data_IF_823157053734
#
_entry.id   IF_823157053734
#
_cell.length_a   1.000
_cell.length_b   1.000
_cell.length_c   1.000
_cell.angle_alpha   90.00
_cell.angle_beta   90.00
_cell.angle_gamma   90.00
#
_symmetry.space_group_name_H-M   'P 1'
#
loop_
_entity.id
_entity.type
_entity.pdbx_description
1 polymer ?
#
# COMPACT_ATOMS: atom_id res chain seq x y z
N UNK A 1 -6.31 21.06 -17.87
CA UNK A 1 -5.50 20.00 -18.67
C UNK A 1 -5.18 19.28 -17.13
N UNK A 2 -5.04 17.57 -17.49
CA UNK A 2 -4.63 17.06 -16.60
C UNK A 2 -3.14 16.71 -16.62
N UNK A 3 -2.78 17.07 -15.47
CA UNK A 3 -1.38 17.31 -15.38
C UNK A 3 -0.50 15.49 -15.13
N UNK A 4 0.76 15.43 -15.68
CA UNK A 4 1.07 14.30 -16.02
C UNK A 4 1.32 12.90 -14.94
N UNK A 5 1.08 13.33 -13.89
CA UNK A 5 0.51 12.48 -12.55
C UNK A 5 -1.18 12.14 -12.77
N UNK A 6 -1.83 13.21 -13.00
CA UNK A 6 -3.31 12.29 -12.68
C UNK A 6 -3.56 11.36 -14.05
N UNK A 7 -3.15 11.29 -15.31
CA UNK A 7 -2.79 10.85 -16.02
C UNK A 7 -2.12 9.56 -15.82
N UNK A 8 -0.74 9.57 -15.31
CA UNK A 8 -0.71 7.75 -14.72
C UNK A 8 -1.44 7.02 -13.52
N UNK A 9 -1.98 8.11 -12.40
CA UNK A 9 -2.69 7.48 -11.45
C UNK A 9 -3.66 7.03 -12.27
N UNK A 10 -4.28 7.27 -13.31
CA UNK A 10 -5.76 6.98 -13.79
C UNK A 10 -5.48 5.58 -14.77
N UNK A 11 -4.31 5.77 -15.21
CA UNK A 11 -3.69 4.47 -16.34
C UNK A 11 -3.39 2.89 -15.20
N UNK A 12 -2.52 3.78 -13.63
CA UNK A 12 -2.53 2.73 -12.69
C UNK A 12 -3.59 1.80 -12.22
N UNK A 13 -4.53 3.59 -11.80
CA UNK A 13 -6.17 2.88 -11.73
C UNK A 13 -6.74 2.11 -12.25
N UNK A 14 -7.12 2.31 -13.38
CA UNK A 14 -7.49 1.47 -14.71
C UNK A 14 -6.85 -0.05 -14.44
N UNK A 15 -5.43 -0.19 -14.50
CA UNK A 15 -5.10 -1.19 -14.84
C UNK A 15 -5.21 -2.04 -13.76
N UNK A 16 -4.91 -1.74 -12.15
CA UNK A 16 -4.91 -2.81 -10.88
C UNK A 16 -6.63 -2.48 -10.74
N UNK A 17 -7.91 -1.77 -11.69
CA UNK A 17 -9.11 -2.41 -11.33
C UNK A 17 -9.65 -3.36 -12.83
N UNK A 18 -8.74 -3.16 -13.98
CA UNK A 18 -8.95 -4.19 -14.59
C UNK A 18 -9.86 -5.61 -14.51
N UNK A 19 -10.70 -6.11 -15.29
CA UNK A 19 -11.12 -7.18 -15.38
C UNK A 19 -10.21 -8.31 -15.27
N UNK A 20 -9.14 -8.36 -16.04
CA UNK A 20 -7.40 -9.08 -15.97
C UNK A 20 -6.80 -9.27 -14.82
N UNK A 21 -7.07 -8.15 -14.37
CA UNK A 21 -6.24 -8.11 -12.90
C UNK A 21 -6.96 -8.52 -11.74
N UNK A 22 -8.13 -8.28 -12.04
CA UNK A 22 -9.35 -8.89 -10.99
C UNK A 22 -9.43 -10.77 -11.02
N UNK A 23 -9.41 -10.96 -12.34
CA UNK A 23 -9.38 -12.48 -12.43
C UNK A 23 -8.08 -13.15 -11.85
N UNK A 24 -6.93 -12.12 -12.58
CA UNK A 24 -5.63 -13.11 -11.91
C UNK A 24 -5.21 -12.68 -10.61
N UNK A 25 -5.58 -11.88 -10.18
CA UNK A 25 -5.55 -11.70 -8.38
C UNK A 25 -6.06 -12.81 -7.63
N UNK A 26 -7.33 -13.07 -8.16
CA UNK A 26 -8.25 -14.52 -7.49
C UNK A 26 -6.62 -15.87 -7.46
N UNK A 27 -6.28 -15.74 -8.53
CA UNK A 27 -5.45 -17.10 -8.18
C UNK A 27 -3.61 -17.11 -8.22
N UNK A 28 -3.48 -15.49 -8.28
CA UNK A 28 -1.90 -15.50 -7.76
C UNK A 28 -1.85 -14.23 -6.40
N UNK A 29 -1.10 -14.65 -5.63
CA UNK A 29 -0.80 -13.32 -4.63
C UNK A 29 0.45 -12.47 -4.91
N UNK A 30 1.04 -13.11 -5.96
CA UNK A 30 2.34 -12.13 -6.82
C UNK A 30 1.56 -10.79 -7.75
N UNK A 31 0.39 -11.37 -8.78
CA UNK A 31 -0.54 -10.05 -8.98
C UNK A 31 -1.73 -9.63 -8.11
N UNK A 32 -1.97 -10.28 -6.98
CA UNK A 32 -2.39 -9.68 -5.88
C UNK A 32 -1.68 -7.99 -5.35
N UNK A 33 -0.62 -8.88 -4.65
CA UNK A 33 0.41 -7.50 -4.12
C UNK A 33 0.98 -6.88 -5.13
N UNK A 34 0.82 -6.54 -6.26
CA UNK A 34 1.24 -5.90 -7.62
C UNK A 34 -0.48 -5.10 -7.60
N UNK A 35 -1.54 -5.59 -7.17
CA UNK A 35 -2.51 -4.46 -7.48
C UNK A 35 -2.75 -3.96 -6.21
N UNK A 36 -2.20 -4.58 -4.96
CA UNK A 36 -2.05 -3.56 -3.27
C UNK A 36 -1.48 -2.54 -3.48
N UNK A 37 -0.06 -2.90 -3.91
CA UNK A 37 1.18 -1.76 -4.01
C UNK A 37 0.27 -0.88 -4.58
N UNK A 38 -0.08 -0.52 -5.74
CA UNK A 38 -0.43 0.27 -6.61
C UNK A 38 -1.75 0.92 -6.27
N UNK A 39 -2.84 0.53 -5.14
CA UNK A 39 -3.86 0.77 -4.61
C UNK A 39 -3.56 1.95 -3.25
N UNK A 40 -2.52 1.50 -3.03
CA UNK A 40 -2.20 1.89 -1.24
C UNK A 40 -1.36 2.63 -1.47
N UNK A 41 -0.58 2.24 -2.34
CA UNK A 41 0.87 3.23 -2.21
C UNK A 41 1.25 4.33 -3.70
N UNK A 42 1.01 3.43 -4.94
CA UNK A 42 1.34 3.88 -6.49
C UNK A 42 0.51 5.02 -6.54
N UNK A 43 -0.99 5.36 -6.15
CA UNK A 43 -1.71 5.49 -7.03
C UNK A 43 -2.04 6.95 -5.72
N UNK A 44 -2.32 6.87 -4.55
CA UNK A 44 -2.51 7.68 -3.68
C UNK A 44 -0.99 8.70 -3.25
N UNK A 45 -0.25 8.22 -3.59
CA UNK A 45 1.07 9.49 -3.54
C UNK A 45 0.93 10.54 -4.94
N UNK A 46 0.20 9.70 -5.79
CA UNK A 46 0.10 10.74 -7.25
C UNK A 46 -0.75 11.35 -7.17
N UNK A 47 -1.75 11.18 -6.29
CA UNK A 47 -3.99 11.73 -6.40
C UNK A 47 -3.63 12.47 -5.07
N UNK A 48 -3.20 11.95 -3.84
CA UNK A 48 -3.68 12.56 -2.83
C UNK A 48 -3.30 14.34 -2.60
N UNK A 49 -4.44 14.87 -2.45
CA UNK A 49 -4.43 16.40 -2.34
C UNK A 49 -3.66 16.86 -0.69
N UNK A 50 -3.41 18.11 -1.20
CA UNK A 50 -3.14 18.59 0.41
C UNK A 50 -4.42 18.53 1.24
N UNK A 51 -3.91 17.88 2.36
CA UNK A 51 -5.00 18.08 3.44
C UNK A 51 -5.52 19.63 3.46
N UNK A 52 -6.76 19.82 3.75
CA UNK A 52 -7.50 21.23 3.91
C UNK A 52 -6.97 21.82 4.77
N UNK A 53 -6.75 22.85 4.94
CA UNK A 53 -6.53 23.60 6.18
C UNK A 53 -7.25 23.93 7.78
N UNK A 54 -8.21 23.60 7.25
CA UNK A 54 -9.25 23.06 8.31
C UNK A 54 -9.04 22.22 9.00
N UNK A 55 -8.51 21.47 8.02
CA UNK A 55 -8.09 19.68 8.86
C UNK A 55 -6.69 20.05 9.85
N UNK A 56 -6.49 19.96 10.73
CA UNK A 56 -5.33 20.48 11.97
C UNK A 56 -5.02 18.83 11.76
N UNK A 57 -3.41 18.75 10.76
CA UNK A 57 -2.28 18.03 10.93
C UNK A 57 -1.97 17.56 11.96
N UNK A 58 -2.51 17.38 13.59
CA UNK A 58 -2.18 17.02 14.56
C UNK A 58 -1.51 15.22 14.92
N UNK A 59 -0.91 15.20 16.03
CA UNK A 59 -0.62 14.07 16.16
C UNK A 59 -1.40 12.73 16.10
N UNK A 60 -2.21 13.01 16.86
CA UNK A 60 -4.07 11.96 16.66
C UNK A 60 -4.38 12.05 15.34
N UNK A 61 -4.49 12.72 14.34
CA UNK A 61 -4.65 12.20 13.03
C UNK A 61 -3.45 11.82 12.04
N UNK A 62 -2.56 11.83 12.21
CA UNK A 62 -1.39 11.17 12.11
C UNK A 62 -1.37 9.55 12.26
N UNK A 63 -1.82 9.42 13.52
CA UNK A 63 -1.93 7.96 14.54
C UNK A 63 -2.73 7.27 13.44
N UNK A 64 -4.15 8.37 13.64
CA UNK A 64 -5.39 7.38 13.11
C UNK A 64 -5.31 7.09 11.60
N UNK A 65 -4.57 8.01 10.65
CA UNK A 65 -4.27 7.58 8.87
C UNK A 65 -3.12 7.01 9.18
N UNK A 66 -2.48 6.90 9.77
CA UNK A 66 -1.25 4.88 10.19
C UNK A 66 -1.83 4.09 10.25
N UNK A 67 -2.84 4.41 11.47
CA UNK A 67 -3.42 3.06 12.22
C UNK A 67 -4.28 2.51 11.14
N UNK A 68 -5.42 3.34 10.32
CA UNK A 68 -6.39 2.68 9.25
C UNK A 68 -5.50 1.89 8.16
N UNK A 69 -4.54 2.71 7.66
CA UNK A 69 -3.79 1.90 6.77
C UNK A 69 -3.58 0.92 7.20
N UNK A 70 -2.55 0.22 8.63
CA UNK A 70 -2.32 -0.81 8.90
C UNK A 70 -2.94 -1.51 9.13
N UNK A 71 -4.48 -1.03 9.31
CA UNK A 71 -5.21 -2.13 9.64
C UNK A 71 -5.75 -2.79 8.28
N UNK A 72 -5.84 -1.89 7.31
CA UNK A 72 -6.65 -2.15 6.30
C UNK A 72 -5.64 -3.19 5.92
N UNK A 73 -4.45 -3.05 5.72
CA UNK A 73 -3.22 -3.49 5.28
C UNK A 73 -3.13 -5.11 5.61
N UNK A 74 -2.74 -5.13 7.28
CA UNK A 74 -2.55 -6.82 7.78
C UNK A 74 -4.11 -7.33 8.19
N UNK A 75 -5.35 -6.23 8.44
CA UNK A 75 -6.74 -7.54 8.05
C UNK A 75 -7.09 -7.87 6.81
N UNK A 76 -6.74 -7.53 5.58
CA UNK A 76 -6.81 -8.23 4.42
C UNK A 76 -5.86 -9.38 4.06
N UNK A 77 -4.60 -8.88 4.65
CA UNK A 77 -3.87 -10.05 4.55
C UNK A 77 -3.72 -11.77 5.77
N UNK A 78 -4.75 -11.34 6.52
CA UNK A 78 -5.29 -12.89 7.35
C UNK A 78 -5.84 -13.33 6.54
N UNK A 79 -5.21 -14.75 6.59
CA UNK A 79 -6.01 -16.24 5.85
C UNK A 79 -7.40 -15.83 5.45
N UNK A 80 -8.70 -15.63 6.23
CA UNK A 80 -9.87 -15.44 6.22
C UNK A 80 -10.82 -14.36 5.63
N UNK A 81 -9.85 -13.06 5.92
CA UNK A 81 -10.34 -12.01 4.88
C UNK A 81 -9.65 -11.86 3.45
N UNK A 82 -8.55 -12.64 3.40
CA UNK A 82 -8.20 -12.79 2.18
C UNK A 82 -8.89 -13.69 1.11
N UNK A 83 -9.11 -14.95 1.61
CA UNK A 83 -9.37 -16.37 0.96
C UNK A 83 -11.20 -15.56 0.57
N UNK A 84 -11.83 -14.49 1.71
CA UNK A 84 -13.20 -14.17 1.06
C UNK A 84 -13.26 -13.19 0.06
N UNK A 85 -12.21 -12.31 -0.45
CA UNK A 85 -12.10 -11.45 -0.84
C UNK A 85 -11.63 -12.07 -2.14
N UNK A 86 -11.15 -13.03 -2.21
CA UNK A 86 -10.82 -13.78 -3.99
C UNK A 86 -11.78 -14.64 -4.18
N UNK A 87 -13.28 -15.02 -3.12
CA UNK A 87 -14.37 -15.63 -3.41
C UNK A 87 -15.28 -15.25 -3.48
N UNK A 88 -15.55 -14.07 -3.23
CA UNK A 88 -16.96 -13.01 -3.31
C UNK A 88 -16.60 -11.91 -4.06
N UNK A 89 -17.18 -11.19 -4.94
CA UNK A 89 -17.37 -9.86 -5.50
C UNK A 89 -17.27 -8.81 -4.34
N UNK A 90 -18.27 -8.86 -3.29
CA UNK A 90 -18.32 -7.49 -2.06
C UNK A 90 -17.20 -7.52 -1.40
N UNK A 91 -16.30 -8.77 -1.46
CA UNK A 91 -15.10 -9.21 -0.50
C UNK A 91 -14.03 -8.38 -1.98
N UNK A 92 -14.15 -8.69 -2.62
CA UNK A 92 -12.83 -7.57 -3.53
C UNK A 92 -13.36 -6.52 -3.64
N UNK A 93 -14.35 -6.11 -3.57
CA UNK A 93 -14.32 -4.74 -3.78
C UNK A 93 -14.21 -3.57 -2.39
N UNK A 94 -14.21 -4.19 -1.29
CA UNK A 94 -14.20 -3.76 0.19
C UNK A 94 -12.92 -3.55 0.10
N UNK A 95 -11.95 -4.70 -0.12
CA UNK A 95 -10.48 -4.86 -0.10
C UNK A 95 -9.85 -3.71 -1.13
N UNK A 96 -10.36 -3.38 -2.20
CA UNK A 96 -9.59 -2.08 -3.58
C UNK A 96 -10.04 -1.04 -2.76
N UNK A 97 -11.49 -0.58 -2.29
CA UNK A 97 -11.60 0.12 -2.15
C UNK A 97 -11.16 1.07 -0.55
N UNK A 98 -11.00 -0.52 0.34
CA UNK A 98 -10.10 0.08 1.56
C UNK A 98 -8.55 0.37 1.42
N UNK A 99 -8.17 -0.16 0.95
CA UNK A 99 -6.77 -0.03 0.23
C UNK A 99 -6.36 1.21 -0.82
N UNK A 100 -7.47 1.86 -1.21
CA UNK A 100 -7.30 2.85 -1.95
C UNK A 100 -7.79 4.12 -0.88
N UNK A 101 -8.89 3.92 -0.01
CA UNK A 101 -8.92 4.78 0.75
C UNK A 101 -8.08 4.93 1.94
N UNK A 102 -7.42 3.93 1.87
CA UNK A 102 -6.77 3.81 3.16
C UNK A 102 -5.27 4.79 2.84
N UNK A 103 -4.60 4.65 1.91
CA UNK A 103 -3.79 4.88 0.85
C UNK A 103 -4.00 6.27 0.79
N UNK A 104 -5.26 6.84 0.41
CA UNK A 104 -5.09 8.22 -0.44
C UNK A 104 -5.43 9.21 1.71
N UNK A 105 -6.22 8.73 2.32
CA UNK A 105 -6.19 9.42 3.59
C UNK A 105 -5.17 9.13 4.06
N UNK A 106 -4.07 8.39 4.64
CA UNK A 106 -2.52 8.61 5.33
C UNK A 106 -1.61 9.60 4.20
N UNK A 107 -1.81 9.34 2.31
CA UNK A 107 -0.97 10.51 2.14
C UNK A 107 -1.34 11.85 1.78
N UNK A 108 -2.74 12.12 2.08
CA UNK A 108 -3.09 13.52 1.83
C UNK A 108 -2.74 13.80 3.56
N UNK A 109 -2.91 12.77 4.72
CA UNK A 109 -2.94 13.33 5.60
C UNK A 109 -1.01 13.72 5.90
N UNK A 110 -0.36 12.96 5.78
CA UNK A 110 1.31 13.19 5.57
C UNK A 110 1.59 14.19 4.62
N UNK A 111 0.90 14.86 3.48
CA UNK A 111 1.04 15.95 2.65
C UNK A 111 0.69 17.25 3.96
N UNK A 112 -0.38 17.47 4.65
CA UNK A 112 -0.67 18.39 5.16
C UNK A 112 0.06 18.72 5.74
N UNK A 113 0.84 17.91 6.93
CA UNK A 113 1.30 17.88 8.23
C UNK A 113 2.57 18.34 7.83
N UNK A 114 3.62 18.58 9.04
CA UNK A 114 4.84 19.57 8.83
C UNK A 114 5.68 18.11 8.77
N UNK A 115 7.31 18.86 8.22
CA UNK A 115 8.14 17.61 7.60
C UNK A 115 8.11 16.30 8.76
N UNK A 116 8.51 17.10 9.74
CA UNK A 116 8.75 15.13 10.72
C UNK A 116 7.24 14.97 10.78
N UNK A 117 6.62 15.60 11.10
CA UNK A 117 5.41 14.40 11.30
C UNK A 117 4.62 13.79 9.89
N UNK A 118 4.70 14.30 8.86
CA UNK A 118 4.86 13.25 7.76
C UNK A 118 5.89 12.50 7.81
N UNK A 119 6.73 12.70 7.93
CA UNK A 119 7.79 11.39 7.58
C UNK A 119 7.20 10.47 8.49
N UNK A 120 7.37 11.14 9.71
CA UNK A 120 7.33 9.84 11.30
C UNK A 120 6.15 8.65 10.61
N UNK A 121 4.88 9.32 9.99
CA UNK A 121 4.01 8.58 9.70
C UNK A 121 4.24 7.42 8.03
N UNK A 122 4.87 7.85 7.54
CA UNK A 122 5.45 7.22 6.18
C UNK A 122 6.26 6.22 6.85
N UNK A 123 7.46 6.57 7.72
CA UNK A 123 8.58 5.55 8.30
C UNK A 123 7.77 4.79 9.15
N UNK A 124 6.60 4.72 9.94
CA UNK A 124 5.88 3.98 10.73
C UNK A 124 4.73 3.09 9.66
N UNK A 125 4.38 3.82 8.40
CA UNK A 125 3.99 2.88 7.37
C UNK A 125 5.05 2.11 6.71
N UNK A 126 6.27 1.99 6.50
CA UNK A 126 7.48 1.48 6.11
C UNK A 126 7.70 0.75 6.66
N UNK A 127 8.15 0.66 8.09
CA UNK A 127 7.75 -0.32 8.71
C UNK A 127 7.28 -1.75 8.96
N UNK A 128 5.90 -1.26 9.14
CA UNK A 128 4.91 -2.52 8.74
C UNK A 128 4.27 -3.16 7.84
N UNK A 129 4.69 -2.54 6.66
CA UNK A 129 4.92 -2.80 5.72
C UNK A 129 6.08 -4.02 5.04
N UNK A 130 7.07 -3.66 5.66
CA UNK A 130 8.38 -4.30 5.67
C UNK A 130 8.03 -5.59 6.83
N UNK A 131 7.75 -5.49 7.78
CA UNK A 131 7.59 -6.35 8.74
C UNK A 131 6.53 -7.57 8.01
N UNK A 132 5.40 -6.73 7.52
CA UNK A 132 3.76 -7.79 7.20
C UNK A 132 5.18 -8.43 6.08
N UNK A 133 5.21 -8.29 4.92
CA UNK A 133 6.30 -8.31 3.88
C UNK A 133 7.51 -9.99 4.18
N UNK A 134 8.04 -9.36 5.43
CA UNK A 134 8.66 -10.14 5.68
C UNK A 134 8.18 -11.39 6.36
N UNK A 135 7.17 -11.11 6.81
CA UNK A 135 6.12 -12.63 7.92
C UNK A 135 5.61 -13.26 6.55
N UNK A 136 5.23 -13.00 5.63
CA UNK A 136 4.84 -13.09 4.65
C UNK A 136 6.07 -13.78 3.41
N UNK A 137 7.34 -13.68 3.15
CA UNK A 137 8.01 -14.54 2.33
C UNK A 137 8.79 -15.12 3.08
N UNK A 138 9.33 -15.10 4.54
CA UNK A 138 9.48 -16.30 5.62
C UNK A 138 8.87 -17.17 5.92
N UNK A 139 7.32 -17.27 6.10
CA UNK A 139 6.43 -18.10 6.30
C UNK A 139 7.23 -19.76 5.46
N UNK A 140 7.04 -20.62 6.58
CA UNK A 140 7.39 -21.77 6.09
C UNK A 140 6.54 -22.90 5.63
N UNK A 141 5.63 -22.12 5.40
CA UNK A 141 4.03 -22.51 4.56
C UNK A 141 3.21 -21.59 3.85
N UNK A 142 2.81 -22.12 2.59
CA UNK A 142 1.34 -21.15 2.45
C UNK A 142 0.34 -21.06 3.12
N UNK A 143 0.43 -19.98 3.20
CA UNK A 143 -0.87 -19.11 4.30
C UNK A 143 -2.40 -19.31 3.40
N UNK A 144 -2.18 -19.26 2.52
CA UNK A 144 -3.33 -18.90 1.36
C UNK A 144 -4.14 -19.80 0.10
N UNK A 145 -3.59 -20.89 0.80
CA UNK A 145 -3.89 -22.25 -0.43
C UNK A 145 -4.21 -22.22 -1.99
N UNK A 146 -4.02 -21.00 -2.47
CA UNK A 146 -4.72 -20.20 -3.65
C UNK A 146 -3.36 -20.09 -4.80
N UNK A 147 -3.25 -20.87 -5.66
CA UNK A 147 -2.16 -20.53 -6.88
C UNK A 147 -2.91 -21.38 -7.86
N UNK A 148 -2.62 -20.22 -8.60
CA UNK A 148 -3.23 -20.89 -10.20
C UNK A 148 -1.98 -21.55 -11.06
N UNK A 149 -0.57 -21.21 -10.51
CA UNK A 149 0.50 -21.44 -11.07
C UNK A 149 0.85 -20.54 -12.30
N UNK A 150 0.60 -19.59 -12.64
CA UNK A 150 0.75 -18.94 -13.92
C UNK A 150 1.84 -18.69 -14.50
N UNK A 151 2.70 -18.39 -12.94
CA UNK A 151 4.11 -18.16 -12.84
C UNK A 151 4.88 -19.64 -13.33
N UNK A 152 4.50 -20.75 -13.36
CA UNK A 152 5.19 -21.72 -12.72
C UNK A 152 6.08 -22.08 -11.38
N UNK A 153 5.19 -21.32 -10.85
CA UNK A 153 5.51 -21.34 -8.91
C UNK A 153 4.81 -21.94 -7.86
N UNK A 154 5.27 -22.71 -7.42
CA UNK A 154 3.98 -23.00 -6.12
C UNK A 154 3.42 -21.90 -5.35
N UNK A 155 2.68 -22.79 -4.27
CA UNK A 155 1.49 -21.16 -3.82
C UNK A 155 2.76 -20.75 -2.42
N UNK A 156 3.50 -21.65 -1.76
CA UNK A 156 4.83 -20.97 -1.10
C UNK A 156 5.68 -19.75 -1.54
N UNK A 157 6.53 -20.54 -2.82
CA UNK A 157 7.16 -19.53 -3.72
C UNK A 157 6.23 -18.22 -4.44
N UNK A 158 5.48 -18.25 -5.29
CA UNK A 158 4.99 -17.24 -5.28
C UNK A 158 4.36 -16.01 -3.72
N UNK A 159 3.83 -16.84 -2.58
CA UNK A 159 3.97 -16.09 -1.12
C UNK A 159 5.29 -15.14 -1.10
N UNK A 160 6.53 -15.82 -1.39
CA UNK A 160 7.42 -15.67 -0.94
C UNK A 160 7.97 -14.47 -1.89
N UNK A 161 7.67 -14.46 -3.19
CA UNK A 161 8.02 -13.49 -4.05
C UNK A 161 7.22 -12.24 -3.57
N UNK A 162 5.76 -11.86 -3.33
CA UNK A 162 4.90 -11.30 -2.95
C UNK A 162 5.33 -10.70 -1.48
N UNK A 163 6.22 -11.19 -0.66
CA UNK A 163 6.18 -10.69 0.64
C UNK A 163 7.64 -10.31 0.39
N UNK A 164 8.85 -10.75 -0.76
CA UNK A 164 9.60 -9.87 -1.19
C UNK A 164 9.11 -7.78 -1.22
N UNK A 165 8.31 -8.10 -2.69
CA UNK A 165 7.75 -7.17 -3.28
C UNK A 165 7.01 -6.23 -2.42
N UNK A 166 6.11 -7.17 -1.46
CA UNK A 166 5.95 -6.02 -0.32
C UNK A 166 6.91 -5.35 0.73
N UNK A 167 7.64 -5.83 1.07
CA UNK A 167 9.01 -5.43 2.28
C UNK A 167 10.57 -4.39 1.33
N UNK A 168 10.13 -5.42 0.12
CA UNK A 168 11.47 -4.41 -0.98
C UNK A 168 10.59 -2.94 -1.67
N UNK A 169 9.58 -3.04 -2.58
CA UNK A 169 9.23 -1.78 -3.04
C UNK A 169 8.13 -1.24 -2.25
N UNK A 170 7.44 -1.78 -1.69
CA UNK A 170 6.57 -1.26 -0.39
C UNK A 170 6.54 -0.24 0.42
N UNK A 171 7.95 -1.14 1.57
CA UNK A 171 8.32 -0.56 2.48
C UNK A 171 9.63 0.60 2.03
N UNK A 172 10.11 0.36 0.63
CA UNK A 172 10.86 1.47 0.19
C UNK A 172 10.32 2.69 -0.56
N UNK A 173 9.60 2.49 -1.57
CA UNK A 173 8.45 3.64 -1.30
C UNK A 173 8.21 4.72 -0.25
N UNK A 174 7.49 3.76 0.65
CA UNK A 174 7.07 4.95 1.77
C UNK A 174 8.71 5.35 2.80
N UNK A 175 9.45 4.45 2.47
CA UNK A 175 10.96 5.10 3.14
C UNK A 175 11.55 6.31 2.19
N UNK A 176 11.54 6.27 1.24
CA UNK A 176 12.02 7.16 0.47
C UNK A 176 10.88 8.49 0.21
N UNK A 177 9.80 8.63 0.04
CA UNK A 177 8.74 9.50 0.43
C UNK A 177 9.16 10.08 1.69
N UNK A 178 9.19 9.30 3.45
CA UNK A 178 9.40 10.24 3.99
C UNK A 178 11.35 10.95 4.07
N UNK A 179 11.96 10.48 3.99
CA UNK A 179 13.07 10.94 3.69
C UNK A 179 13.10 12.41 2.92
N UNK A 180 12.38 12.29 1.55
CA UNK A 180 12.12 13.23 0.74
C UNK A 180 11.52 14.48 1.26
N UNK A 181 10.76 14.02 2.47
CA UNK A 181 10.21 14.68 3.21
C UNK A 181 11.26 15.93 4.67
N UNK A 182 12.18 15.01 5.00
CA UNK A 182 12.94 15.80 5.55
C UNK A 182 13.68 16.34 5.23
N UNK A 183 14.14 16.30 3.87
CA UNK A 183 15.45 16.87 2.78
C UNK A 183 15.67 18.06 3.26
N UNK A 184 14.57 19.34 3.41
CA UNK A 184 14.04 20.35 3.57
C UNK A 184 14.73 20.87 5.27
N UNK A 185 14.59 19.52 5.75
CA UNK A 185 14.92 19.99 7.25
C UNK A 185 16.32 20.01 7.37
N UNK A 186 17.11 18.98 7.24
CA UNK A 186 18.30 18.54 7.09
C UNK A 186 19.21 19.57 6.07
N UNK A 187 18.89 19.69 5.54
CA UNK A 187 19.49 21.33 4.48
C UNK A 187 19.49 22.39 5.00
N UNK A 188 18.89 22.78 6.42
CA UNK A 188 18.85 23.62 6.90
C UNK A 188 19.52 23.95 8.38
N UNK A 189 20.10 22.67 8.74
CA UNK A 189 20.58 22.30 9.91
C UNK A 189 22.52 22.31 9.30
N UNK A 190 22.31 21.94 8.30
CA UNK A 190 23.76 21.87 7.77
C UNK A 190 24.28 23.52 7.15
N UNK A 191 25.12 24.19 8.06
CA UNK A 191 25.84 24.84 7.60
C UNK A 191 26.54 25.34 6.38
#
# INVERSE_FOLDING_TARGET
MLSARHLAAAVLLAAALSPVAAARSGGSIIVHMAVHLTLVTAVPALLAPRAPRWLATGAGLLLLAGGVELLAVWGWHLPGPHLWARLSLTGWALEKASFLGAGLFLWMVAAGAGPVGGAGVLLFTSMHMTLLGAILGLAPRDLYGICANWFGLSGIEEQQVAGAAMAGVGGALYLLAALARLGPVLRRVTP
#
